data_IF_748249620547
#
_entry.id   IF_748249620547
#
_cell.length_a   1.000
_cell.length_b   1.000
_cell.length_c   1.000
_cell.angle_alpha   90.00
_cell.angle_beta   90.00
_cell.angle_gamma   90.00
#
_symmetry.space_group_name_H-M   'P 1'
#
loop_
_entity.id
_entity.type
_entity.pdbx_description
1 polymer ?
#
# COMPACT_ATOMS: atom_id res chain seq x y z
N UNK A 1 42.28 -21.30 2.55
CA UNK A 1 41.55 -21.35 1.56
C UNK A 1 40.26 -22.55 2.18
N UNK A 2 39.08 -21.99 3.52
CA UNK A 2 38.40 -23.54 3.32
C UNK A 2 37.03 -22.25 3.93
N UNK A 3 36.33 -22.60 3.94
CA UNK A 3 34.50 -22.85 4.60
C UNK A 3 33.67 -21.18 4.46
N UNK A 4 33.85 -20.83 3.15
CA UNK A 4 32.44 -19.72 2.83
C UNK A 4 31.67 -20.23 2.11
N UNK A 5 31.71 -21.85 2.23
CA UNK A 5 30.90 -22.45 0.92
C UNK A 5 29.72 -23.59 1.01
N UNK A 6 29.21 -23.17 2.72
CA UNK A 6 28.08 -23.93 3.24
C UNK A 6 27.45 -23.20 4.35
N UNK A 7 26.84 -22.25 4.10
CA UNK A 7 26.06 -21.06 4.91
C UNK A 7 24.47 -21.94 4.01
N UNK A 8 23.88 -22.46 4.80
CA UNK A 8 22.47 -23.08 4.65
C UNK A 8 22.00 -21.76 4.31
N UNK A 9 20.83 -21.24 3.76
CA UNK A 9 20.54 -20.22 3.20
C UNK A 9 18.94 -20.14 4.46
N UNK A 10 19.36 -19.03 4.70
CA UNK A 10 18.24 -18.04 6.24
C UNK A 10 16.76 -18.80 6.00
N UNK A 11 16.55 -19.50 6.94
CA UNK A 11 14.79 -19.54 7.04
C UNK A 11 13.90 -18.22 6.67
N UNK A 12 12.96 -18.04 6.13
CA UNK A 12 12.17 -16.98 5.46
C UNK A 12 11.43 -16.14 6.78
N UNK A 13 11.37 -17.15 7.65
CA UNK A 13 11.05 -16.67 9.43
C UNK A 13 12.53 -15.75 9.75
N UNK A 14 13.41 -16.40 9.82
CA UNK A 14 15.04 -15.62 10.28
C UNK A 14 14.74 -14.48 9.29
N UNK A 15 14.66 -13.86 8.20
CA UNK A 15 14.32 -13.03 7.54
C UNK A 15 13.16 -11.73 7.88
N UNK A 16 12.38 -12.36 8.60
CA UNK A 16 11.52 -11.33 9.03
C UNK A 16 12.25 -10.80 10.12
N UNK A 17 12.96 -11.17 11.35
CA UNK A 17 13.74 -10.29 12.00
C UNK A 17 14.62 -9.77 11.42
N UNK A 18 15.29 -10.03 10.35
CA UNK A 18 16.83 -9.65 9.66
C UNK A 18 16.30 -8.37 9.09
N UNK A 19 15.20 -7.82 8.57
CA UNK A 19 14.53 -7.03 7.81
C UNK A 19 14.91 -5.86 8.71
N UNK A 20 14.53 -6.22 10.07
CA UNK A 20 14.36 -4.88 11.09
C UNK A 20 15.99 -5.13 11.90
N UNK A 21 16.53 -5.87 12.00
CA UNK A 21 18.07 -5.88 12.57
C UNK A 21 18.96 -5.38 11.73
N UNK A 22 18.67 -5.93 10.19
CA UNK A 22 20.47 -6.01 9.52
C UNK A 22 19.81 -5.81 7.96
N UNK A 23 18.74 -4.73 7.99
CA UNK A 23 17.98 -4.81 6.49
C UNK A 23 19.07 -4.72 5.58
N UNK A 24 20.22 -4.23 5.30
CA UNK A 24 20.96 -4.56 4.16
C UNK A 24 21.33 -5.90 4.06
N UNK A 25 21.81 -6.66 5.35
CA UNK A 25 22.36 -8.09 4.78
C UNK A 25 20.98 -8.65 4.40
N UNK A 26 20.16 -8.84 5.08
CA UNK A 26 18.67 -9.61 4.74
C UNK A 26 18.66 -9.13 3.50
N UNK A 27 18.45 -8.08 2.77
CA UNK A 27 18.18 -7.59 1.05
C UNK A 27 19.32 -8.09 0.72
N UNK A 28 20.17 -8.51 0.78
CA UNK A 28 21.85 -9.16 -0.07
C UNK A 28 21.14 -10.31 0.07
N UNK A 29 20.39 -10.62 1.08
CA UNK A 29 20.51 -12.34 0.88
C UNK A 29 18.88 -12.74 -0.29
N UNK A 30 18.39 -11.97 0.48
CA UNK A 30 17.02 -12.15 -0.49
C UNK A 30 17.36 -12.09 -2.22
N UNK A 31 17.68 -11.12 -2.52
CA UNK A 31 18.18 -11.02 -3.45
C UNK A 31 19.29 -12.33 -4.34
N UNK A 32 20.43 -12.43 -3.13
CA UNK A 32 20.99 -13.54 -3.99
C UNK A 32 19.74 -15.20 -3.88
N UNK A 33 18.95 -14.69 -3.41
CA UNK A 33 18.59 -16.38 -3.60
C UNK A 33 16.99 -16.24 -3.46
N UNK A 34 16.51 -15.59 -4.54
CA UNK A 34 15.06 -14.92 -4.74
C UNK A 34 14.00 -16.02 -4.81
N UNK A 35 14.23 -17.21 -5.03
CA UNK A 35 13.03 -18.27 -5.12
C UNK A 35 12.32 -18.41 -3.84
N UNK A 36 10.81 -18.35 -4.04
CA UNK A 36 9.77 -18.41 -3.15
C UNK A 36 9.97 -17.14 -1.99
N UNK A 37 11.06 -16.56 -1.78
CA UNK A 37 11.23 -15.85 -0.89
C UNK A 37 10.16 -14.14 -0.94
N UNK A 38 9.57 -14.21 -1.93
CA UNK A 38 8.53 -13.18 -1.84
C UNK A 38 7.01 -13.58 -1.34
N UNK A 39 6.69 -14.78 -1.41
CA UNK A 39 5.94 -15.44 -0.98
C UNK A 39 5.18 -15.03 0.69
N UNK A 40 6.19 -15.41 1.15
CA UNK A 40 6.25 -15.01 3.46
C UNK A 40 5.47 -13.26 3.30
N UNK A 41 6.13 -12.32 2.67
CA UNK A 41 5.60 -10.80 3.19
C UNK A 41 4.45 -10.65 1.69
N UNK A 42 3.92 -10.94 0.63
CA UNK A 42 3.23 -10.81 0.11
C UNK A 42 1.89 -11.72 0.91
N UNK A 43 1.84 -12.97 1.51
CA UNK A 43 0.63 -13.87 2.00
C UNK A 43 0.41 -12.48 3.65
N UNK A 44 1.52 -12.39 4.34
CA UNK A 44 1.80 -11.72 5.52
C UNK A 44 1.00 -10.18 5.09
N UNK A 45 0.82 -9.35 3.73
CA UNK A 45 0.25 -8.38 3.20
C UNK A 45 -1.09 -8.71 3.00
N UNK A 46 -1.04 -9.65 2.59
CA UNK A 46 -2.77 -10.43 2.02
C UNK A 46 -3.92 -10.99 3.19
N UNK A 47 -3.13 -11.43 3.95
CA UNK A 47 -3.64 -11.57 5.08
C UNK A 47 -4.44 -10.08 6.09
N UNK A 48 -3.19 -9.01 5.99
CA UNK A 48 -3.81 -7.64 6.71
C UNK A 48 -4.70 -7.51 6.38
N UNK A 49 -4.00 -7.23 4.56
CA UNK A 49 -5.66 -6.69 4.10
C UNK A 49 -6.77 -7.54 3.93
N UNK A 50 -7.07 -8.41 3.94
CA UNK A 50 -8.61 -9.06 4.31
C UNK A 50 -8.86 -9.09 6.27
N UNK A 51 -7.53 -8.91 7.03
CA UNK A 51 -8.35 -8.76 8.33
C UNK A 51 -8.74 -7.51 8.08
N UNK A 52 -7.70 -6.48 7.72
CA UNK A 52 -8.23 -4.71 7.72
C UNK A 52 -9.79 -4.91 7.26
N UNK A 53 -9.98 -5.19 5.68
CA UNK A 53 -11.28 -5.12 5.25
C UNK A 53 -12.54 -5.80 6.55
N UNK A 54 -11.98 -6.68 6.48
CA UNK A 54 -13.58 -7.83 7.31
C UNK A 54 -13.77 -6.90 8.34
N UNK A 55 -12.48 -6.06 9.68
CA UNK A 55 -12.96 -5.08 10.46
C UNK A 55 -13.26 -3.90 10.37
N UNK A 56 -12.79 -3.74 9.32
CA UNK A 56 -13.26 -1.72 8.27
C UNK A 56 -14.76 -2.04 7.64
N UNK A 57 -15.02 -3.22 7.43
CA UNK A 57 -16.18 -3.71 6.79
C UNK A 57 -17.64 -2.87 7.06
N UNK A 58 -18.28 -3.04 8.64
CA UNK A 58 -19.26 -2.32 9.40
C UNK A 58 -19.20 -0.82 8.78
N UNK A 59 -18.20 -0.46 9.52
CA UNK A 59 -17.84 0.97 9.26
C UNK A 59 -18.43 1.79 7.74
N UNK A 60 -17.92 1.11 6.90
CA UNK A 60 -17.30 1.63 5.49
C UNK A 60 -19.07 1.18 4.89
N UNK A 61 -19.73 0.33 5.56
CA UNK A 61 -21.01 0.37 5.11
C UNK A 61 -22.12 1.03 5.65
N UNK A 62 -21.74 1.02 6.88
CA UNK A 62 -22.26 2.50 7.56
C UNK A 62 -22.54 3.78 6.64
N UNK A 63 -21.04 4.29 6.45
CA UNK A 63 -20.80 5.20 5.93
C UNK A 63 -21.14 5.29 4.37
N UNK A 64 -21.47 4.05 3.68
CA UNK A 64 -22.05 4.26 1.83
C UNK A 64 -23.94 4.37 2.26
N UNK A 65 -24.33 3.65 3.40
CA UNK A 65 -25.61 3.77 3.78
C UNK A 65 -26.15 5.01 3.26
N UNK A 66 -25.36 6.28 4.39
CA UNK A 66 -25.47 7.57 5.25
C UNK A 66 -25.41 8.45 3.45
N UNK A 67 -24.20 8.41 2.65
CA UNK A 67 -23.78 8.50 1.58
C UNK A 67 -24.84 8.39 0.36
N UNK A 68 -25.75 7.17 0.33
CA UNK A 68 -26.43 6.79 -0.43
C UNK A 68 -27.99 7.47 -0.12
N UNK A 69 -28.08 7.06 0.94
CA UNK A 69 -29.81 8.35 1.80
C UNK A 69 -29.22 9.71 1.29
N UNK A 70 -27.84 10.55 1.20
CA UNK A 70 -28.34 11.61 0.90
C UNK A 70 -28.17 12.55 -0.72
N UNK A 71 -27.52 11.03 -1.30
CA UNK A 71 -28.32 11.05 -2.93
C UNK A 71 -29.56 10.44 -3.23
N UNK A 72 -30.59 9.79 -2.56
CA UNK A 72 -31.77 9.53 -2.41
C UNK A 72 -32.68 10.62 -2.85
N UNK A 73 -32.56 10.89 -1.50
CA UNK A 73 -32.78 12.45 -0.94
C UNK A 73 -33.09 13.44 -2.11
N UNK A 74 -32.04 13.76 -2.34
CA UNK A 74 -32.50 14.86 -3.90
C UNK A 74 -32.78 14.09 -5.06
N UNK A 75 -33.43 12.42 -5.26
CA UNK A 75 -33.55 12.34 -6.74
C UNK A 75 -35.32 12.28 -6.59
N UNK A 76 -35.86 12.73 -7.54
CA UNK A 76 -37.29 12.62 -8.30
C UNK A 76 -37.51 11.34 -8.09
N UNK A 77 -39.25 11.30 -7.60
CA UNK A 77 -39.95 10.34 -6.67
C UNK A 77 -40.10 9.05 -8.42
N UNK A 78 -40.79 9.61 -9.22
CA UNK A 78 -40.28 8.64 -10.47
C UNK A 78 -38.87 7.77 -10.53
N UNK A 79 -37.70 8.49 -10.60
CA UNK A 79 -36.90 7.59 -10.69
C UNK A 79 -36.47 6.41 -9.28
N UNK A 80 -36.63 7.03 -8.02
CA UNK A 80 -36.76 6.17 -6.56
C UNK A 80 -37.60 4.90 -7.05
N UNK A 81 -38.80 5.20 -7.88
CA UNK A 81 -39.65 4.17 -7.57
C UNK A 81 -39.17 3.01 -8.94
N UNK A 82 -37.72 3.28 -9.74
CA UNK A 82 -37.61 2.11 -10.71
C UNK A 82 -36.15 1.82 -10.02
N UNK A 83 -35.87 2.14 -9.08
CA UNK A 83 -34.52 1.67 -8.34
C UNK A 83 -34.66 0.35 -8.40
N UNK A 84 -33.23 -0.95 -8.87
CA UNK A 84 -33.33 -2.35 -8.10
C UNK A 84 -33.34 -2.38 -6.73
N UNK A 85 -34.64 -3.40 -6.23
CA UNK A 85 -33.96 -3.40 -5.12
C UNK A 85 -33.08 -4.01 -4.31
N UNK A 86 -31.96 -4.75 -5.24
CA UNK A 86 -30.78 -5.30 -5.17
C UNK A 86 -29.67 -4.50 -4.79
N UNK A 87 -30.18 -2.54 -5.10
CA UNK A 87 -29.05 -1.91 -4.45
C UNK A 87 -28.99 -2.13 -2.91
N UNK A 88 -29.66 -2.80 -2.16
CA UNK A 88 -29.79 -2.47 -0.63
C UNK A 88 -28.35 -3.90 -0.38
N UNK A 89 -28.42 -4.77 -1.40
CA UNK A 89 -27.19 -5.90 -1.38
C UNK A 89 -25.89 -5.09 -1.71
N UNK A 90 -25.23 -3.93 -2.10
CA UNK A 90 -24.41 -3.29 -2.53
C UNK A 90 -24.02 -2.89 -0.75
N UNK A 91 -24.27 -2.66 -0.20
CA UNK A 91 -24.60 -1.74 1.24
C UNK A 91 -24.50 -2.60 2.51
N UNK A 92 -24.22 -3.90 2.14
CA UNK A 92 -24.02 -5.22 3.42
C UNK A 92 -22.55 -5.09 3.51
N UNK A 93 -22.32 -5.38 4.69
CA UNK A 93 -21.16 -5.57 5.31
C UNK A 93 -19.91 -6.80 4.76
N UNK A 94 -20.94 -7.57 4.46
CA UNK A 94 -20.11 -9.17 3.56
C UNK A 94 -19.65 -8.15 2.06
N UNK A 95 -20.57 -7.44 1.31
CA UNK A 95 -20.40 -6.92 -0.20
C UNK A 95 -19.35 -6.10 0.11
N UNK A 96 -19.57 -5.29 0.83
CA UNK A 96 -18.26 -3.83 1.26
C UNK A 96 -16.78 -4.75 1.40
N UNK A 97 -17.18 -5.81 2.68
CA UNK A 97 -15.52 -6.10 3.16
C UNK A 97 -14.63 -6.76 1.91
N UNK A 98 -15.73 -7.99 1.10
CA UNK A 98 -15.44 -8.70 0.28
C UNK A 98 -14.91 -8.28 -1.14
N UNK A 99 -15.79 -7.02 -1.62
CA UNK A 99 -15.35 -5.59 -2.19
C UNK A 99 -13.65 -5.35 -2.43
N UNK A 100 -13.90 -4.23 -0.70
CA UNK A 100 -12.73 -4.56 -0.82
C UNK A 100 -11.16 -4.54 -0.50
N UNK A 101 -11.47 -6.23 0.38
CA UNK A 101 -10.53 -7.21 0.24
C UNK A 101 -9.98 -7.17 -1.11
N UNK A 102 -10.78 -8.25 -1.89
CA UNK A 102 -10.66 -8.09 -2.89
C UNK A 102 -10.12 -7.33 -4.61
N UNK A 103 -10.38 -5.86 -4.13
CA UNK A 103 -9.82 -4.42 -4.74
C UNK A 103 -8.17 -4.50 -4.28
N UNK A 104 -8.47 -4.40 -2.78
CA UNK A 104 -7.46 -4.32 -2.08
C UNK A 104 -5.84 -5.31 -2.26
N UNK A 105 -6.55 -6.56 -2.65
CA UNK A 105 -4.94 -7.08 -2.68
C UNK A 105 -5.18 -6.98 -4.18
N UNK A 106 -5.84 -6.92 -5.21
CA UNK A 106 -5.25 -6.53 -6.51
C UNK A 106 -4.34 -5.24 -6.49
N UNK A 107 -5.29 -4.00 -6.14
CA UNK A 107 -4.46 -3.21 -5.72
C UNK A 107 -2.74 -3.28 -4.95
N UNK A 108 -2.48 -4.47 -4.17
CA UNK A 108 -1.36 -4.53 -3.71
C UNK A 108 -0.31 -5.36 -4.75
N UNK A 109 -1.01 -6.37 -5.04
CA UNK A 109 -0.25 -6.89 -6.29
C UNK A 109 0.45 -6.13 -7.63
N UNK A 110 -0.60 -5.58 -8.05
CA UNK A 110 -0.41 -4.33 -9.03
C UNK A 110 0.69 -3.57 -8.48
N UNK A 111 0.31 -3.31 -7.07
CA UNK A 111 1.58 -2.22 -6.36
C UNK A 111 2.78 -2.42 -6.23
N UNK A 112 3.45 -4.12 -6.20
CA UNK A 112 4.55 -4.39 -6.09
C UNK A 112 4.92 -4.79 -7.32
N UNK A 113 4.54 -4.97 -8.62
CA UNK A 113 4.58 -5.20 -9.91
C UNK A 113 5.12 -3.55 -10.12
N UNK A 114 4.71 -2.07 -10.18
CA UNK A 114 5.28 -1.12 -10.45
C UNK A 114 5.92 -0.74 -9.50
N UNK A 115 6.02 -1.06 -8.60
CA UNK A 115 7.26 -0.50 -7.64
C UNK A 115 8.57 -1.70 -7.85
N UNK A 116 8.65 -2.63 -8.21
CA UNK A 116 9.95 -3.49 -9.00
C UNK A 116 10.23 -2.79 -10.25
N UNK A 117 8.91 -2.83 -11.20
CA UNK A 117 9.54 -1.83 -11.95
C UNK A 117 9.69 -0.66 -12.08
N UNK A 118 9.39 0.69 -11.44
CA UNK A 118 10.24 1.16 -11.20
C UNK A 118 11.46 1.56 -10.73
N UNK A 119 11.43 0.63 -9.84
CA UNK A 119 13.20 0.31 -9.05
C UNK A 119 13.95 0.03 -10.30
N UNK A 120 13.75 -1.18 -10.72
CA UNK A 120 14.15 -1.67 -11.86
C UNK A 120 14.75 -0.80 -13.18
N UNK A 121 13.96 -0.42 -13.61
CA UNK A 121 14.07 1.01 -14.63
C UNK A 121 15.02 2.19 -14.02
N UNK A 122 15.04 2.88 -13.07
CA UNK A 122 15.65 3.49 -12.67
C UNK A 122 16.73 2.99 -11.70
N UNK A 123 16.85 1.69 -11.55
CA UNK A 123 18.77 1.16 -11.12
C UNK A 123 19.46 1.15 -12.65
N UNK A 124 18.63 0.52 -13.83
CA UNK A 124 19.48 0.24 -15.25
C UNK A 124 19.81 2.09 -15.97
N UNK A 125 18.91 2.66 -15.71
CA UNK A 125 19.36 4.31 -15.68
C UNK A 125 20.41 5.02 -14.53
N UNK A 126 20.39 4.56 -13.64
CA UNK A 126 21.88 4.72 -12.96
C UNK A 126 22.76 3.63 -13.05
N UNK A 127 23.45 3.26 -14.02
CA UNK A 127 24.16 1.79 -14.43
C UNK A 127 24.20 0.73 -13.28
N UNK A 128 22.94 0.49 -12.84
CA UNK A 128 22.38 -1.03 -12.09
C UNK A 128 22.67 -1.86 -12.50
N UNK A 129 23.00 -2.74 -12.37
CA UNK A 129 23.13 -4.54 -12.65
C UNK A 129 22.30 -5.16 -11.95
N UNK A 130 20.96 -5.86 -12.35
CA UNK A 130 20.45 -6.35 -11.45
C UNK A 130 19.56 -7.12 -12.34
N UNK A 131 18.57 -8.31 -11.94
CA UNK A 131 17.90 -8.97 -12.58
C UNK A 131 16.35 -8.65 -12.37
N UNK A 132 15.17 -8.80 -13.00
CA UNK A 132 14.13 -8.43 -12.51
C UNK A 132 13.55 -9.10 -11.80
N UNK A 133 13.57 -10.01 -12.24
CA UNK A 133 13.19 -11.28 -10.76
C UNK A 133 13.96 -11.13 -9.51
N UNK A 134 14.88 -10.83 -9.41
CA UNK A 134 15.46 -10.84 -8.45
C UNK A 134 15.30 -9.53 -7.69
N UNK A 135 14.75 -8.21 -8.08
CA UNK A 135 14.41 -6.91 -7.34
C UNK A 135 13.11 -7.02 -6.79
N UNK A 136 11.88 -7.72 -8.00
CA UNK A 136 10.34 -8.51 -7.84
C UNK A 136 10.38 -9.31 -6.29
N UNK A 137 11.28 -10.27 -6.03
CA UNK A 137 11.47 -11.15 -5.22
C UNK A 137 11.92 -10.19 -4.01
N UNK A 138 12.76 -9.36 -3.56
CA UNK A 138 12.63 -8.17 -2.93
C UNK A 138 11.66 -6.99 -2.53
N UNK A 139 10.93 -6.73 -3.41
CA UNK A 139 9.96 -5.81 -3.32
C UNK A 139 9.19 -6.26 -1.92
N UNK A 140 8.28 -7.20 -2.12
CA UNK A 140 7.72 -7.13 -0.95
C UNK A 140 7.74 -7.23 0.35
N UNK A 141 9.36 -7.73 0.93
CA UNK A 141 9.95 -7.38 1.61
C UNK A 141 10.51 -6.01 2.32
N UNK A 142 10.22 -4.94 1.37
CA UNK A 142 11.15 -3.47 1.86
C UNK A 142 9.32 -3.07 1.68
N UNK A 143 8.00 -3.04 1.65
CA UNK A 143 6.55 -3.34 1.61
C UNK A 143 6.09 -3.46 3.17
N UNK A 144 7.20 -4.36 4.06
CA UNK A 144 6.61 -4.90 5.06
C UNK A 144 6.08 -3.69 6.41
N UNK A 145 6.68 -2.70 6.26
CA UNK A 145 6.45 -1.42 6.88
C UNK A 145 5.25 -1.39 6.75
N UNK A 146 4.34 -1.88 5.64
CA UNK A 146 2.90 -1.14 5.50
C UNK A 146 2.15 -1.91 5.71
N UNK A 147 2.67 -3.07 5.97
CA UNK A 147 2.01 -4.64 6.64
C UNK A 147 1.51 -4.08 8.26
N UNK A 148 2.40 -3.96 8.54
CA UNK A 148 2.68 -2.66 9.90
C UNK A 148 2.10 -2.18 10.29
N UNK A 149 2.09 -1.46 9.51
CA UNK A 149 1.10 0.05 9.41
C UNK A 149 -0.48 -0.34 9.23
N UNK A 150 -0.71 -1.53 8.04
CA UNK A 150 -1.96 -1.97 8.34
C UNK A 150 -2.63 -2.39 9.65
N UNK A 151 -2.05 -3.36 10.26
CA UNK A 151 -2.34 -4.19 11.28
C UNK A 151 -2.63 -3.25 12.49
N UNK A 152 -2.00 -1.56 12.67
CA UNK A 152 -1.60 -0.93 13.78
C UNK A 152 -2.80 -0.25 13.51
N UNK A 153 -3.37 -0.01 12.28
CA UNK A 153 -4.74 0.54 12.10
C UNK A 153 -5.80 -0.02 12.01
N UNK A 154 -6.45 -1.80 11.58
CA UNK A 154 -6.82 -2.57 12.06
C UNK A 154 -7.26 -2.47 13.24
N UNK A 155 -6.16 -2.89 14.21
CA UNK A 155 -6.32 -2.74 15.45
C UNK A 155 -6.55 -1.56 16.15
N UNK A 156 -6.22 -0.87 16.07
CA UNK A 156 -7.50 1.02 16.19
C UNK A 156 -8.56 0.69 16.14
N UNK A 157 -8.80 0.55 14.96
CA UNK A 157 -10.71 0.23 14.27
C UNK A 157 -10.98 -0.38 15.30
N UNK A 158 -10.65 -1.74 15.38
CA UNK A 158 -11.38 -2.84 16.23
C UNK A 158 -11.10 -1.88 17.65
N UNK A 159 -10.66 -1.95 18.41
CA UNK A 159 -10.14 -0.97 19.64
C UNK A 159 -11.16 0.16 19.89
N UNK A 160 -11.27 1.05 19.00
CA UNK A 160 -11.93 2.45 18.88
C UNK A 160 -13.50 2.48 18.28
N UNK A 161 -13.59 1.65 17.64
CA UNK A 161 -14.76 1.26 17.00
C UNK A 161 -15.64 2.50 15.79
N UNK A 162 -14.27 2.78 15.17
CA UNK A 162 -13.87 3.98 13.92
C UNK A 162 -12.94 4.13 13.15
N UNK A 163 -13.14 4.38 12.05
CA UNK A 163 -11.93 4.30 11.01
C UNK A 163 -10.95 5.58 11.20
N UNK A 164 -9.78 5.47 11.22
CA UNK A 164 -8.90 6.52 11.22
C UNK A 164 -9.28 7.09 10.12
N UNK A 165 -9.28 8.74 10.12
CA UNK A 165 -10.15 9.70 9.51
C UNK A 165 -8.83 10.35 8.76
N UNK A 166 -7.85 10.79 9.48
CA UNK A 166 -6.84 11.01 9.35
C UNK A 166 -5.04 10.31 9.23
N UNK A 167 -4.46 10.33 7.77
CA UNK A 167 -3.10 9.03 8.02
C UNK A 167 -1.75 10.64 8.18
N UNK A 168 -0.74 10.02 8.32
CA UNK A 168 0.47 10.53 8.34
C UNK A 168 0.01 12.10 8.79
N UNK A 169 0.31 13.14 7.80
CA UNK A 169 0.83 14.44 7.66
C UNK A 169 -0.63 14.96 7.66
N UNK A 170 -1.77 14.43 6.93
CA UNK A 170 -2.97 14.93 6.21
C UNK A 170 -3.91 15.61 7.37
N UNK A 171 -3.77 15.84 8.57
CA UNK A 171 -4.53 16.48 9.57
C UNK A 171 -4.12 17.72 9.44
N UNK A 172 -3.01 17.92 9.01
CA UNK A 172 -2.25 19.57 9.19
C UNK A 172 -3.34 20.02 7.97
N UNK A 173 -3.97 19.69 6.76
CA UNK A 173 -4.48 20.12 5.48
C UNK A 173 -6.06 19.94 5.57
N UNK A 174 -6.61 19.13 6.70
CA UNK A 174 -7.95 18.09 7.03
C UNK A 174 -8.82 19.82 6.99
N UNK A 175 -9.83 19.59 6.01
CA UNK A 175 -11.14 20.70 6.49
C UNK A 175 -12.16 20.10 7.16
N UNK A 176 -11.97 19.02 7.80
CA UNK A 176 -12.64 18.20 9.16
C UNK A 176 -14.34 17.92 8.03
N UNK A 177 -13.98 17.75 7.02
CA UNK A 177 -15.23 17.25 5.40
C UNK A 177 -14.36 16.29 4.81
N UNK A 178 -14.80 14.90 5.19
CA UNK A 178 -14.28 13.52 4.65
C UNK A 178 -14.47 13.93 3.07
N UNK A 179 -15.36 14.18 2.39
CA UNK A 179 -16.06 14.55 0.87
C UNK A 179 -15.36 15.64 0.72
N UNK A 180 -14.79 17.21 0.59
CA UNK A 180 -13.84 17.74 0.57
C UNK A 180 -12.40 17.29 1.00
N UNK A 181 -11.69 16.72 1.61
CA UNK A 181 -10.43 16.11 2.28
C UNK A 181 -10.02 14.75 0.93
N UNK A 182 -11.11 14.04 0.49
CA UNK A 182 -10.76 12.96 -0.29
C UNK A 182 -10.37 13.30 -1.52
N UNK A 183 -11.00 14.51 -1.82
CA UNK A 183 -10.31 15.15 -3.29
C UNK A 183 -9.05 15.86 -3.47
N UNK A 184 -8.53 16.70 -1.95
CA UNK A 184 -7.14 17.22 -2.02
C UNK A 184 -6.41 16.33 -2.33
N UNK A 185 -5.62 16.93 -3.08
CA UNK A 185 -4.12 16.46 -3.85
C UNK A 185 -3.11 16.52 -2.30
N UNK A 186 -3.08 17.78 -1.84
CA UNK A 186 -2.06 18.40 -0.62
C UNK A 186 -2.67 17.06 0.51
N UNK A 187 -3.98 16.82 1.13
CA UNK A 187 -4.57 15.95 1.96
C UNK A 187 -3.92 14.38 1.75
N UNK A 188 -4.25 14.03 0.30
CA UNK A 188 -3.84 12.66 -0.24
C UNK A 188 -1.98 12.51 -0.20
N UNK A 189 -1.65 13.68 -0.53
CA UNK A 189 -0.03 13.66 -0.45
C UNK A 189 0.04 13.06 0.97
N UNK A 190 0.12 14.48 1.74
CA UNK A 190 0.48 14.37 3.38
C UNK A 190 0.20 13.27 4.05
N UNK A 191 -0.89 12.83 3.54
CA UNK A 191 -1.50 11.22 3.97
C UNK A 191 -0.69 9.62 3.98
N UNK A 192 0.44 10.71 2.42
CA UNK A 192 0.92 9.45 2.65
C UNK A 192 2.63 9.43 3.72
N UNK A 193 2.51 10.55 4.48
CA UNK A 193 4.10 10.84 5.26
C UNK A 193 3.95 10.42 6.77
N UNK A 194 3.66 8.82 6.71
CA UNK A 194 3.69 8.17 7.89
C UNK A 194 5.64 7.84 8.01
N UNK A 195 5.49 7.42 9.10
CA UNK A 195 6.57 6.88 9.85
C UNK A 195 6.93 5.36 8.90
N UNK A 196 5.67 4.86 8.60
CA UNK A 196 5.85 3.26 8.19
C UNK A 196 6.31 3.68 6.41
N UNK A 197 6.23 4.49 5.95
CA UNK A 197 6.81 5.08 4.56
C UNK A 197 7.98 5.25 4.42
N UNK A 198 8.40 6.27 5.46
CA UNK A 198 9.83 6.72 5.51
C UNK A 198 10.47 5.69 5.71
N UNK A 199 10.03 4.28 6.87
CA UNK A 199 10.92 3.29 6.83
C UNK A 199 10.90 2.00 5.88
N UNK A 200 9.85 2.28 5.11
CA UNK A 200 9.76 1.98 3.51
C UNK A 200 10.74 2.52 2.49
N UNK A 201 10.88 3.27 2.63
CA UNK A 201 11.86 4.35 1.81
C UNK A 201 13.09 4.34 2.35
N UNK A 202 13.91 4.32 3.53
CA UNK A 202 15.05 3.66 3.90
C UNK A 202 15.66 2.23 3.34
N UNK A 203 14.31 1.21 3.45
CA UNK A 203 14.29 0.19 3.08
C UNK A 203 14.96 0.05 1.60
N UNK A 204 13.85 0.27 0.61
CA UNK A 204 13.87 1.05 -0.48
C UNK A 204 15.48 1.45 -1.01
N UNK A 205 16.08 2.11 -0.74
CA UNK A 205 17.46 2.97 -0.63
C UNK A 205 18.53 2.04 -0.32
N UNK A 206 18.18 0.71 1.13
CA UNK A 206 19.48 0.02 1.14
C UNK A 206 18.85 -1.60 -0.15
N UNK A 207 17.48 -1.58 -0.76
CA UNK A 207 17.59 -2.41 -1.24
C UNK A 207 18.73 -2.12 -2.59
N UNK A 208 18.68 -0.96 -3.42
CA UNK A 208 19.27 0.15 -4.25
C UNK A 208 20.74 -0.07 -4.07
N UNK A 209 21.00 -0.32 -2.86
CA UNK A 209 22.69 -0.33 -2.66
C UNK A 209 23.09 -1.83 -2.76
N UNK A 210 22.38 -2.69 -2.27
CA UNK A 210 22.54 -4.21 -2.24
C UNK A 210 22.49 -4.90 -3.60
N UNK A 211 21.10 -4.92 -3.87
CA UNK A 211 20.67 -5.20 -5.22
C UNK A 211 21.20 -5.16 -6.35
N UNK A 212 21.34 -3.99 -7.33
CA UNK A 212 21.87 -2.88 -8.22
C UNK A 212 22.83 -2.75 -8.04
N UNK A 213 23.44 -2.68 -6.72
CA UNK A 213 24.80 -2.04 -6.54
C UNK A 213 24.73 -0.80 -6.93
N UNK A 214 23.77 0.10 -6.54
CA UNK A 214 24.17 1.68 -6.62
C UNK A 214 25.51 2.36 -5.90
N UNK A 215 25.95 3.25 -6.12
CA UNK A 215 26.67 4.08 -5.27
C UNK A 215 25.70 5.13 -4.68
N UNK A 216 25.90 5.41 -3.14
CA UNK A 216 24.77 6.15 -2.68
C UNK A 216 24.04 7.05 -3.06
N UNK A 217 24.72 8.29 -4.01
CA UNK A 217 24.06 9.13 -4.73
C UNK A 217 22.90 8.77 -5.36
N UNK A 218 22.93 7.77 -6.55
CA UNK A 218 22.20 7.20 -7.60
C UNK A 218 21.50 6.51 -6.59
N UNK A 219 21.56 5.63 -5.52
CA UNK A 219 20.61 5.10 -5.00
C UNK A 219 19.55 5.74 -4.10
N UNK A 220 20.11 7.23 -3.71
CA UNK A 220 19.27 7.97 -3.42
C UNK A 220 18.27 8.46 -4.38
N UNK A 221 18.90 9.02 -5.51
CA UNK A 221 17.74 9.76 -6.30
C UNK A 221 17.57 8.75 -7.18
N UNK A 222 17.71 7.49 -7.15
CA UNK A 222 16.54 6.43 -7.58
C UNK A 222 15.06 6.45 -6.58
N UNK A 223 15.61 6.26 -5.17
CA UNK A 223 14.52 6.13 -4.16
C UNK A 223 13.64 7.61 -4.19
N UNK A 224 14.17 8.47 -4.14
CA UNK A 224 14.13 10.08 -4.42
C UNK A 224 12.68 10.02 -5.64
N UNK A 225 13.27 9.57 -6.71
CA UNK A 225 12.34 9.72 -8.15
C UNK A 225 10.81 8.36 -7.30
N UNK A 226 11.51 7.29 -7.05
CA UNK A 226 10.67 6.62 -6.80
C UNK A 226 9.18 6.81 -5.64
N UNK A 227 9.74 7.94 -4.59
CA UNK A 227 8.88 8.70 -3.55
C UNK A 227 8.23 9.62 -4.34
N UNK A 228 8.73 10.42 -4.97
CA UNK A 228 8.21 11.18 -6.32
C UNK A 228 6.94 10.65 -6.80
N UNK A 229 7.21 9.74 -7.73
CA UNK A 229 5.68 8.73 -8.31
C UNK A 229 5.11 7.99 -7.34
N UNK A 230 5.74 7.54 -6.47
CA UNK A 230 4.40 7.22 -5.77
C UNK A 230 3.44 8.19 -4.93
N UNK A 231 3.49 9.35 -4.66
CA UNK A 231 3.12 10.20 -4.14
C UNK A 231 2.25 10.58 -5.32
N UNK A 232 2.57 11.22 -5.96
CA UNK A 232 1.97 11.43 -7.40
C UNK A 232 0.88 10.60 -8.27
N UNK A 233 1.02 9.58 -8.17
CA UNK A 233 -0.24 8.46 -8.19
C UNK A 233 -1.07 8.65 -7.28
N UNK A 234 -0.45 8.62 -5.71
CA UNK A 234 -1.93 8.72 -4.96
C UNK A 234 -2.66 9.86 -5.29
N UNK A 235 -2.09 11.04 -5.18
CA UNK A 235 -2.73 12.53 -5.62
C UNK A 235 -3.58 12.54 -7.23
N UNK A 236 -2.69 12.07 -7.53
CA UNK A 236 -3.62 11.78 -9.14
C UNK A 236 -4.90 10.77 -9.23
N UNK A 237 -5.00 9.95 -8.54
CA UNK A 237 -5.89 9.37 -8.00
C UNK A 237 -7.21 9.96 -7.19
N UNK A 238 -6.14 10.94 -6.37
CA UNK A 238 -7.64 11.98 -5.51
C UNK A 238 -8.29 12.42 -6.61
N UNK A 239 -7.89 13.29 -7.56
CA UNK A 239 -7.84 13.84 -8.32
C UNK A 239 -8.67 13.42 -9.15
N UNK A 240 -8.64 12.57 -9.23
CA UNK A 240 -9.41 11.70 -10.81
C UNK A 240 -10.65 11.06 -10.24
N UNK A 241 -10.59 10.86 -8.99
CA UNK A 241 -11.93 10.42 -7.97
C UNK A 241 -13.21 12.10 -8.18
N UNK A 242 -12.23 12.69 -7.62
CA UNK A 242 -12.99 14.16 -8.22
C UNK A 242 -13.65 14.77 -8.74
N UNK A 243 -12.74 14.28 -10.00
CA UNK A 243 -13.24 14.43 -11.44
C UNK A 243 -15.09 13.67 -11.79
N UNK A 244 -14.49 12.50 -11.30
CA UNK A 244 -15.78 11.17 -11.40
C UNK A 244 -16.92 11.41 -10.53
N UNK A 245 -16.71 12.16 -9.56
CA UNK A 245 -17.94 12.68 -8.19
C UNK A 245 -19.03 13.53 -8.36
N UNK A 246 -18.04 15.06 -9.52
CA UNK A 246 -18.79 16.03 -10.20
C UNK A 246 -20.25 15.35 -10.72
N UNK A 247 -21.31 16.08 -10.53
CA UNK A 247 -22.43 15.94 -11.07
C UNK A 247 -22.10 16.95 -12.53
N UNK A 248 -21.98 16.01 -13.31
CA UNK A 248 -22.81 16.47 -14.65
C UNK A 248 -24.25 17.66 -14.99
#
# INVERSE_FOLDING_TARGET
MSDASNAQPKSSLSLLAGIVDRPSATLAEITAHPRWRWVLPVTLAILATIASAVVTAPFLAAEAKLQMAAVLSRMPAEQLAQMPKQMAMFQTPLFVGASAALTGILALLIGYLLQAAALYFGSLIAGGEIDFGRLFAATPWVGLPFVLESVVQTVYVAVKGRLVINQGLSYLVSTGSRTADAGSLAYAALGMLTLFWLWHLLLTFKLLRVGPRLGGAAALVVTLLYAALSVGMRAGFAALSRMISLPM
#
